data_IF_523994178858
#
_entry.id   IF_523994178858
#
_cell.length_a   1.000
_cell.length_b   1.000
_cell.length_c   1.000
_cell.angle_alpha   90.00
_cell.angle_beta   90.00
_cell.angle_gamma   90.00
#
_symmetry.space_group_name_H-M   'P 1'
#
loop_
_entity.id
_entity.type
_entity.pdbx_description
1 polymer ?
#
# COMPACT_ATOMS: atom_id res chain seq x y z
N UNK A 1 52.61 30.73 -13.07
CA UNK A 1 52.01 29.16 -13.01
C UNK A 1 52.34 28.45 -13.54
N UNK A 2 52.39 27.69 -12.23
CA UNK A 2 53.17 26.04 -11.75
C UNK A 2 52.62 25.23 -12.12
N UNK A 3 53.06 24.38 -13.38
CA UNK A 3 52.89 23.05 -13.76
C UNK A 3 51.78 22.20 -12.95
N UNK A 4 51.42 22.07 -11.71
CA UNK A 4 50.86 21.41 -11.01
C UNK A 4 48.95 21.61 -10.98
N UNK A 5 49.32 23.25 -11.00
CA UNK A 5 47.76 23.68 -11.14
C UNK A 5 46.98 23.21 -12.86
N UNK A 6 47.82 22.99 -13.75
CA UNK A 6 47.14 22.45 -14.81
C UNK A 6 46.45 20.62 -14.80
N UNK A 7 47.08 20.43 -13.98
CA UNK A 7 46.86 18.94 -13.50
C UNK A 7 45.38 18.48 -13.49
N UNK A 8 45.33 19.28 -12.29
CA UNK A 8 43.78 19.13 -12.10
C UNK A 8 42.98 19.71 -12.49
N UNK A 9 43.16 20.82 -13.26
CA UNK A 9 42.03 21.36 -14.09
C UNK A 9 41.91 20.44 -15.19
N UNK A 10 42.73 20.34 -15.60
CA UNK A 10 42.99 19.04 -16.88
C UNK A 10 42.34 17.48 -17.28
N UNK A 11 42.18 17.17 -15.69
CA UNK A 11 42.15 15.86 -15.37
C UNK A 11 40.42 15.63 -14.65
N UNK A 12 39.88 17.11 -14.46
CA UNK A 12 38.36 17.41 -14.35
C UNK A 12 37.95 17.75 -16.05
N UNK A 13 38.71 18.34 -16.44
CA UNK A 13 37.93 18.27 -17.77
C UNK A 13 37.53 17.30 -18.98
N UNK A 14 38.76 16.03 -18.51
CA UNK A 14 38.67 14.63 -19.18
C UNK A 14 37.38 14.18 -18.04
N UNK A 15 37.02 13.91 -16.76
CA UNK A 15 35.97 13.64 -16.16
C UNK A 15 34.63 14.23 -16.69
N UNK A 16 34.54 15.65 -17.01
CA UNK A 16 33.67 15.82 -17.26
C UNK A 16 33.20 15.54 -18.83
N UNK A 17 34.23 15.39 -19.92
CA UNK A 17 34.47 14.96 -21.05
C UNK A 17 33.74 13.44 -21.00
N UNK A 18 33.83 12.86 -20.35
CA UNK A 18 33.75 11.28 -20.32
C UNK A 18 32.23 11.04 -19.65
N UNK A 19 32.31 11.74 -18.80
CA UNK A 19 30.77 11.73 -18.13
C UNK A 19 29.90 12.59 -19.04
N UNK A 20 29.84 13.27 -20.02
CA UNK A 20 29.32 13.86 -20.94
C UNK A 20 28.42 13.31 -21.94
N UNK A 21 30.02 12.45 -22.67
CA UNK A 21 29.57 10.92 -23.83
C UNK A 21 28.82 10.12 -22.75
N UNK A 22 29.22 9.92 -21.92
CA UNK A 22 28.33 8.63 -21.30
C UNK A 22 26.91 9.58 -21.18
N UNK A 23 26.99 10.17 -20.70
CA UNK A 23 25.40 10.78 -20.84
C UNK A 23 24.91 11.43 -22.34
N UNK A 24 25.53 11.42 -22.93
CA UNK A 24 25.02 11.65 -24.37
C UNK A 24 24.14 10.52 -24.83
N UNK A 25 25.10 8.86 -24.47
CA UNK A 25 25.16 7.31 -25.04
C UNK A 25 23.57 6.88 -24.32
N UNK A 26 23.86 7.29 -22.92
CA UNK A 26 22.79 6.90 -22.64
C UNK A 26 21.63 7.67 -22.68
N UNK A 27 21.31 9.06 -23.21
CA UNK A 27 20.31 9.88 -24.12
C UNK A 27 20.19 8.89 -24.99
N UNK A 28 20.58 8.83 -26.42
CA UNK A 28 20.42 8.17 -27.60
C UNK A 28 20.05 6.94 -27.16
N UNK A 29 20.56 6.07 -26.58
CA UNK A 29 20.30 4.50 -26.44
C UNK A 29 18.94 4.49 -26.08
N UNK A 30 18.35 5.46 -24.80
CA UNK A 30 17.27 5.33 -24.17
C UNK A 30 15.84 5.61 -25.58
N UNK A 31 16.50 6.87 -25.92
CA UNK A 31 15.56 7.47 -26.91
C UNK A 31 15.24 6.27 -28.66
N UNK A 32 16.17 5.43 -28.78
CA UNK A 32 15.91 4.22 -29.72
C UNK A 32 15.32 2.98 -29.12
N UNK A 33 15.57 2.86 -27.52
CA UNK A 33 15.10 1.56 -26.97
C UNK A 33 13.20 2.21 -27.37
N UNK A 34 13.09 3.16 -26.42
CA UNK A 34 11.76 3.88 -26.69
C UNK A 34 10.81 3.34 -27.95
N UNK A 35 11.72 4.10 -29.08
CA UNK A 35 11.17 3.39 -30.89
C UNK A 35 10.95 2.22 -31.12
N UNK A 36 11.95 1.31 -30.71
CA UNK A 36 12.32 -0.21 -31.02
C UNK A 36 11.75 -1.37 -30.17
N UNK A 37 11.45 -0.60 -28.93
CA UNK A 37 10.87 -1.76 -28.19
C UNK A 37 9.25 -2.07 -28.25
N UNK A 38 9.39 -3.80 -28.94
CA UNK A 38 8.09 -4.09 -29.27
C UNK A 38 7.41 -4.21 -27.96
N UNK A 39 5.82 -3.78 -28.29
CA UNK A 39 5.11 -3.59 -27.59
C UNK A 39 4.66 -4.93 -26.40
N UNK A 40 4.82 -4.56 -25.03
CA UNK A 40 4.98 -5.56 -24.15
C UNK A 40 4.18 -6.49 -24.17
N UNK A 41 4.22 -7.51 -24.14
CA UNK A 41 2.88 -8.59 -24.05
C UNK A 41 2.38 -8.46 -23.23
N UNK A 42 1.08 -8.11 -23.21
CA UNK A 42 -0.17 -7.86 -22.43
C UNK A 42 0.34 -6.75 -21.39
N UNK A 43 -0.07 -5.89 -22.03
CA UNK A 43 0.35 -4.00 -21.85
C UNK A 43 -1.08 -3.76 -21.67
N UNK A 44 -1.95 -4.34 -22.40
CA UNK A 44 -4.04 -4.59 -22.08
C UNK A 44 -4.06 -4.96 -20.51
N UNK A 45 -3.52 -6.14 -20.19
CA UNK A 45 -3.53 -7.03 -18.93
C UNK A 45 -3.05 -6.45 -18.08
N UNK A 46 -1.90 -5.85 -18.16
CA UNK A 46 -1.12 -4.66 -17.14
C UNK A 46 -2.03 -3.53 -16.56
N UNK A 47 -2.65 -2.88 -17.75
CA UNK A 47 -3.74 -1.81 -17.85
C UNK A 47 -4.91 -1.99 -16.64
N UNK A 48 -5.21 -3.20 -17.46
CA UNK A 48 -6.70 -3.76 -16.58
C UNK A 48 -6.00 -4.12 -14.99
N UNK A 49 -4.88 -4.53 -14.89
CA UNK A 49 -4.37 -4.67 -13.06
C UNK A 49 -4.25 -3.93 -12.37
N UNK A 50 -3.49 -2.37 -13.33
CA UNK A 50 -3.74 -1.69 -12.68
C UNK A 50 -4.73 -0.45 -11.85
N UNK A 51 -5.56 -0.37 -13.27
CA UNK A 51 -6.61 -0.05 -13.10
C UNK A 51 -7.30 -0.45 -11.48
N UNK A 52 -7.82 -2.17 -11.48
CA UNK A 52 -8.18 -2.77 -10.71
C UNK A 52 -7.51 -2.35 -9.46
N UNK A 53 -6.57 -2.59 -9.09
CA UNK A 53 -5.71 -1.97 -7.98
C UNK A 53 -6.33 -0.41 -7.82
N UNK A 54 -6.26 0.30 -8.68
CA UNK A 54 -6.89 1.37 -7.55
C UNK A 54 -7.92 1.59 -7.55
N UNK A 55 -8.96 0.80 -8.39
CA UNK A 55 -10.53 0.71 -8.03
C UNK A 55 -10.59 -0.11 -6.13
N UNK A 56 -9.66 -0.92 -6.14
CA UNK A 56 -10.01 -1.46 -4.68
C UNK A 56 -8.90 -0.68 -3.48
N UNK A 57 -8.06 -0.21 -4.06
CA UNK A 57 -7.36 0.76 -3.18
C UNK A 57 -8.05 2.37 -2.75
N UNK A 58 -8.63 2.47 -3.85
CA UNK A 58 -9.89 3.95 -3.40
C UNK A 58 -10.71 3.33 -3.06
N UNK A 59 -11.59 2.14 -3.26
CA UNK A 59 -12.30 1.64 -1.90
C UNK A 59 -12.27 1.13 -0.87
N UNK A 60 -11.40 0.73 -0.69
CA UNK A 60 -10.68 -0.14 0.79
C UNK A 60 -10.28 1.86 1.76
N UNK A 61 -9.25 2.76 0.81
CA UNK A 61 -9.47 4.08 1.09
C UNK A 61 -10.82 4.70 1.59
N UNK A 62 -11.59 4.88 1.56
CA UNK A 62 -13.31 5.14 1.62
C UNK A 62 -13.61 4.77 3.09
N UNK A 63 -13.84 2.89 2.84
CA UNK A 63 -14.23 2.27 4.02
C UNK A 63 -13.12 2.43 5.29
N UNK A 64 -11.86 2.65 5.41
CA UNK A 64 -10.71 3.10 5.92
C UNK A 64 -11.00 4.08 6.96
N UNK A 65 -11.49 5.03 5.93
CA UNK A 65 -11.81 6.37 6.83
C UNK A 65 -13.17 6.71 6.87
N UNK A 66 -14.14 6.20 6.94
CA UNK A 66 -15.21 6.22 7.28
C UNK A 66 -15.80 5.30 8.02
N UNK A 67 -16.88 5.23 8.91
CA UNK A 67 -17.35 4.65 10.34
C UNK A 67 -18.40 3.75 9.41
N UNK A 68 -18.73 2.43 10.15
CA UNK A 68 -19.78 1.67 9.35
C UNK A 68 -19.18 -0.10 10.23
N UNK A 69 -20.42 -0.98 9.69
CA UNK A 69 -20.62 -2.23 10.11
C UNK A 69 -19.55 -3.36 9.62
N UNK A 70 -19.23 -4.38 10.30
CA UNK A 70 -18.48 -5.44 9.66
C UNK A 70 -19.24 -6.50 9.70
N UNK A 71 -19.76 -6.45 10.84
CA UNK A 71 -21.00 -7.72 11.59
C UNK A 71 -21.94 -7.17 12.69
N UNK A 72 -23.22 -6.99 11.95
CA UNK A 72 -24.51 -6.57 12.33
C UNK A 72 -25.17 -6.95 13.66
N UNK A 73 -24.95 -8.40 13.74
CA UNK A 73 -25.43 -9.37 14.62
C UNK A 73 -24.95 -9.54 15.50
N UNK A 74 -23.65 -9.09 15.67
CA UNK A 74 -22.14 -9.17 16.71
C UNK A 74 -22.40 -7.86 17.12
N UNK A 75 -22.65 -7.17 16.41
CA UNK A 75 -22.70 -5.51 16.57
C UNK A 75 -20.83 -5.29 17.05
N UNK A 76 -20.48 -5.56 15.39
CA UNK A 76 -19.49 -5.02 15.76
C UNK A 76 -19.29 -4.12 14.70
N UNK A 77 -18.47 -2.95 14.47
CA UNK A 77 -18.51 -2.01 13.81
C UNK A 77 -16.87 -1.33 13.57
N UNK A 78 -16.63 -0.74 12.05
CA UNK A 78 -14.93 -0.04 12.15
C UNK A 78 -15.48 1.08 12.50
N UNK A 79 -14.54 1.31 12.88
CA UNK A 79 -14.20 3.01 13.22
C UNK A 79 -12.82 3.77 12.28
N UNK A 80 -12.84 4.93 11.74
CA UNK A 80 -12.05 5.53 11.08
C UNK A 80 -10.84 5.59 12.15
N UNK A 81 -9.31 5.18 11.26
CA UNK A 81 -7.90 5.13 12.02
C UNK A 81 -7.32 6.16 13.15
N UNK A 82 -7.68 7.27 12.09
CA UNK A 82 -7.20 7.93 13.01
C UNK A 82 -7.97 7.86 14.57
N UNK A 83 -9.80 7.63 14.54
CA UNK A 83 -10.29 7.53 15.87
C UNK A 83 -9.86 6.16 16.13
N UNK A 84 -9.05 5.05 15.64
CA UNK A 84 -9.16 3.71 16.53
C UNK A 84 -7.87 3.95 17.29
N UNK A 85 -7.01 4.80 16.72
CA UNK A 85 -5.90 5.56 17.12
C UNK A 85 -6.03 5.85 18.58
N UNK A 86 -6.84 7.37 18.48
CA UNK A 86 -7.45 8.12 20.22
C UNK A 86 -7.61 6.68 21.22
N UNK A 87 -8.88 5.94 20.66
CA UNK A 87 -9.76 5.01 21.47
C UNK A 87 -7.76 3.92 22.10
N UNK A 88 -7.56 3.85 21.05
CA UNK A 88 -6.09 2.42 21.95
C UNK A 88 -5.60 3.64 22.43
N UNK A 89 -5.27 4.71 22.43
CA UNK A 89 -3.99 5.28 23.26
C UNK A 89 -5.38 5.59 24.87
N UNK A 90 -6.45 6.00 24.57
CA UNK A 90 -7.21 6.03 25.79
C UNK A 90 -7.09 4.90 26.63
N UNK A 91 -7.88 3.62 25.98
CA UNK A 91 -7.70 2.22 26.18
C UNK A 91 -6.17 1.75 26.92
N UNK A 92 -4.71 2.14 26.67
CA UNK A 92 -4.08 1.55 26.45
C UNK A 92 -3.03 2.18 27.98
N UNK A 93 -3.80 3.32 28.68
CA UNK A 93 -3.23 4.00 29.97
C UNK A 93 -3.12 3.06 30.65
N UNK A 94 -4.07 1.96 30.68
CA UNK A 94 -3.70 0.59 31.43
C UNK A 94 -3.87 -0.11 31.25
N UNK A 95 -2.21 -0.66 30.48
CA UNK A 95 -1.90 -2.14 29.94
C UNK A 95 -2.81 -3.48 30.16
N UNK A 96 -2.83 -3.43 31.88
CA UNK A 96 -3.70 -4.54 32.40
C UNK A 96 -5.51 -4.93 31.52
N UNK A 97 -5.69 -3.51 31.98
CA UNK A 97 -7.33 -3.32 31.33
C UNK A 97 -7.59 -3.48 30.00
N UNK A 98 -6.61 -2.47 29.18
CA UNK A 98 -6.61 -3.11 27.61
C UNK A 98 -6.31 -4.06 27.14
N UNK A 99 -5.66 -4.86 27.59
CA UNK A 99 -5.24 -6.29 26.97
C UNK A 99 -6.37 -7.34 27.45
N UNK A 100 -7.52 -6.86 28.63
CA UNK A 100 -8.73 -7.65 29.29
C UNK A 100 -9.90 -7.33 28.39
N UNK A 101 -9.77 -5.94 27.87
CA UNK A 101 -10.81 -5.76 26.97
C UNK A 101 -10.33 -6.00 25.41
N UNK A 102 -9.42 -5.98 24.86
CA UNK A 102 -8.92 -7.04 23.81
C UNK A 102 -9.69 -8.43 23.50
N UNK A 103 -9.30 -9.02 24.86
CA UNK A 103 -9.74 -10.40 24.93
C UNK A 103 -11.26 -10.73 24.62
N UNK A 104 -12.16 -9.92 25.32
CA UNK A 104 -13.32 -9.84 25.75
C UNK A 104 -13.68 -9.93 24.22
N UNK A 105 -13.40 -8.85 23.29
CA UNK A 105 -13.77 -8.28 21.92
C UNK A 105 -13.34 -9.13 21.30
N UNK A 106 -12.20 -9.93 21.02
CA UNK A 106 -11.84 -11.00 20.46
C UNK A 106 -13.26 -12.33 20.65
N UNK A 107 -12.94 -12.65 21.79
CA UNK A 107 -14.07 -13.68 22.12
C UNK A 107 -15.11 -13.23 21.76
N UNK A 108 -16.18 -11.98 21.87
CA UNK A 108 -17.41 -11.66 20.75
C UNK A 108 -17.30 -11.71 19.54
N UNK A 109 -16.27 -11.75 18.86
CA UNK A 109 -15.87 -11.81 17.28
C UNK A 109 -15.69 -13.20 17.16
N UNK A 110 -15.72 -13.94 17.67
CA UNK A 110 -15.53 -15.46 17.59
C UNK A 110 -16.31 -16.29 17.85
N UNK A 111 -17.36 -16.07 18.59
CA UNK A 111 -18.31 -17.02 19.14
C UNK A 111 -19.66 -17.26 18.28
N UNK A 112 -20.01 -18.35 18.69
CA UNK A 112 -21.03 -18.91 16.96
C UNK A 112 -22.34 -18.36 17.27
N UNK A 113 -22.69 -17.68 15.82
CA UNK A 113 -24.15 -17.20 16.08
C UNK A 113 -24.88 -18.11 15.98
N UNK A 114 -25.93 -17.77 17.21
CA UNK A 114 -27.63 -18.19 17.16
C UNK A 114 -27.40 -19.18 16.15
N UNK A 115 -27.85 -20.47 15.85
CA UNK A 115 -28.62 -21.20 14.83
C UNK A 115 -29.99 -21.05 14.75
N UNK A 116 -30.30 -20.12 13.49
CA UNK A 116 -31.39 -19.57 13.21
C UNK A 116 -32.18 -20.98 13.59
N UNK A 117 -33.38 -20.93 14.20
CA UNK A 117 -34.57 -22.14 14.66
C UNK A 117 -33.89 -22.84 13.08
N UNK A 118 -34.31 -24.09 13.24
CA UNK A 118 -34.03 -24.79 12.01
C UNK A 118 -36.05 -24.72 11.61
N UNK A 119 -36.21 -24.73 10.14
CA UNK A 119 -36.96 -24.63 9.95
C UNK A 119 -38.04 -25.88 10.00
N UNK A 120 -39.13 -26.01 10.32
CA UNK A 120 -40.20 -26.72 10.33
C UNK A 120 -39.87 -28.20 9.55
N UNK A 121 -39.39 -29.04 9.68
CA UNK A 121 -39.40 -30.24 8.39
C UNK A 121 -40.64 -30.65 8.13
N UNK A 122 -40.44 -30.26 6.92
CA UNK A 122 -42.05 -30.62 6.28
C UNK A 122 -42.79 -31.58 6.21
N UNK A 123 -41.93 -32.74 6.64
CA UNK A 123 -41.79 -34.57 6.21
C UNK A 123 -42.00 -35.21 7.94
N UNK A 124 -42.12 -34.19 9.31
CA UNK A 124 -42.44 -34.63 10.19
C UNK A 124 -43.97 -34.83 10.73
#
# INVERSE_FOLDING_TARGET
>A
MSYEERKGSSGFLYILAVVGALLIMKYTVNKVSQHTAPEPLGAERNAERIKAREEVEAAAQAVINSYGWVDKDRQIAHVPVDRGIELMLAEWQSPKAGRAKLISLSAKATAELPQAPAEPNPFE
#
